data_IF_212004125058
#
_entry.id   IF_212004125058
#
_cell.length_a   1.000
_cell.length_b   1.000
_cell.length_c   1.000
_cell.angle_alpha   90.00
_cell.angle_beta   90.00
_cell.angle_gamma   90.00
#
_symmetry.space_group_name_H-M   'P 1'
#
loop_
_entity.id
_entity.type
_entity.pdbx_description
1 polymer ?
#
# COMPACT_ATOMS: atom_id res chain seq x y z
N UNK A 1 -11.54 -19.77 1.07
CA UNK A 1 -10.00 -19.00 1.22
C UNK A 1 -8.84 -20.40 1.67
N UNK A 2 -9.45 -20.70 2.68
CA UNK A 2 -8.31 -21.84 3.62
C UNK A 2 -7.76 -23.22 2.31
N UNK A 3 -9.17 -23.20 1.54
CA UNK A 3 -8.33 -24.76 0.73
C UNK A 3 -7.74 -24.24 -0.33
N UNK A 4 -7.41 -23.05 -1.04
CA UNK A 4 -6.91 -22.35 -2.08
C UNK A 4 -5.56 -22.26 -1.15
N UNK A 5 -5.14 -21.58 -0.18
CA UNK A 5 -4.17 -21.18 0.62
C UNK A 5 -3.47 -22.54 0.53
N UNK A 6 -3.92 -24.15 0.93
CA UNK A 6 -3.82 -25.22 1.09
C UNK A 6 -3.14 -25.91 -0.03
N UNK A 7 -3.84 -25.33 -1.33
CA UNK A 7 -3.27 -25.68 -2.32
C UNK A 7 -2.53 -24.64 -3.25
N UNK A 8 -1.71 -23.82 -2.40
CA UNK A 8 -1.26 -23.03 -2.88
C UNK A 8 -0.15 -23.45 -3.81
N UNK A 9 0.77 -24.57 -3.72
CA UNK A 9 1.96 -25.05 -4.08
C UNK A 9 1.42 -25.40 -6.03
N UNK A 10 0.29 -25.55 -5.87
CA UNK A 10 -0.21 -26.72 -6.91
C UNK A 10 -0.89 -24.81 -8.31
N UNK A 11 -1.39 -24.35 -7.56
CA UNK A 11 -2.18 -23.36 -7.98
C UNK A 11 -1.64 -21.69 -7.06
N UNK A 12 -0.83 -21.08 -7.32
CA UNK A 12 -0.58 -19.79 -6.84
C UNK A 12 -2.08 -18.88 -6.34
N UNK A 13 -1.96 -18.33 -5.24
CA UNK A 13 -3.07 -17.75 -4.50
C UNK A 13 -2.64 -15.74 -4.38
N UNK A 14 -3.19 -15.23 -4.96
CA UNK A 14 -3.05 -13.78 -5.23
C UNK A 14 -4.22 -12.86 -4.22
N UNK A 15 -3.97 -12.55 -3.44
CA UNK A 15 -4.96 -11.34 -2.87
C UNK A 15 -4.65 -9.79 -2.93
N UNK A 16 -5.44 -9.39 -3.42
CA UNK A 16 -5.15 -7.86 -4.14
C UNK A 16 -6.18 -6.64 -3.93
N UNK A 17 -5.86 -5.29 -3.66
CA UNK A 17 -6.68 -4.46 -3.65
C UNK A 17 -6.52 -3.42 -2.62
N UNK A 18 -7.51 -2.10 -2.86
CA UNK A 18 -7.78 -1.28 -1.69
C UNK A 18 -8.18 -1.88 0.00
N UNK A 19 -7.60 -2.07 0.81
CA UNK A 19 -7.77 -2.84 2.33
C UNK A 19 -8.42 -1.50 3.13
N UNK A 20 -8.47 -0.73 2.66
CA UNK A 20 -8.55 0.84 3.49
C UNK A 20 -8.05 1.13 4.87
N UNK A 21 -7.03 0.24 5.44
CA UNK A 21 -6.31 0.20 6.40
C UNK A 21 -4.58 0.02 6.02
N UNK A 22 -3.68 0.45 7.53
CA UNK A 22 -2.34 0.27 6.87
C UNK A 22 -2.12 -1.25 7.27
N UNK A 23 -0.60 -1.42 6.65
CA UNK A 23 0.13 -2.42 7.46
C UNK A 23 0.34 -2.82 8.50
N UNK A 24 0.27 -3.59 9.36
CA UNK A 24 1.08 -3.81 10.90
C UNK A 24 2.57 -3.56 10.59
N UNK A 25 3.05 -3.89 9.39
CA UNK A 25 4.49 -3.52 9.07
C UNK A 25 4.84 -1.63 8.63
N UNK A 26 3.79 -1.16 8.45
CA UNK A 26 4.23 0.55 7.73
C UNK A 26 4.10 1.00 9.16
N UNK A 27 3.28 1.33 9.80
CA UNK A 27 3.08 2.12 11.59
C UNK A 27 4.03 1.37 12.66
N UNK A 28 5.25 1.76 12.57
CA UNK A 28 6.05 0.81 13.50
C UNK A 28 7.14 2.72 14.10
N UNK A 29 7.47 1.81 15.42
CA UNK A 29 8.29 3.39 15.98
C UNK A 29 9.09 3.52 15.93
N UNK A 30 10.15 3.25 14.42
CA UNK A 30 11.19 3.86 13.48
C UNK A 30 10.65 5.12 12.98
N UNK A 31 9.51 4.85 12.42
CA UNK A 31 8.37 5.85 11.22
C UNK A 31 8.00 6.64 12.45
N UNK A 32 7.08 6.44 13.14
CA UNK A 32 6.30 7.21 14.12
C UNK A 32 6.31 8.26 13.89
N UNK A 33 7.48 8.98 13.72
CA UNK A 33 7.55 10.60 13.32
C UNK A 33 6.48 11.11 11.99
N UNK A 34 6.52 10.54 11.22
CA UNK A 34 5.96 10.48 9.67
C UNK A 34 4.01 10.14 9.98
N UNK A 35 3.92 9.55 10.91
CA UNK A 35 2.68 9.06 11.78
C UNK A 35 1.90 9.97 13.23
N UNK A 36 1.97 11.05 13.19
CA UNK A 36 1.91 11.77 14.34
C UNK A 36 2.18 11.49 15.36
N UNK A 37 3.62 10.60 15.64
CA UNK A 37 4.48 10.38 16.92
C UNK A 37 3.44 8.55 17.17
N UNK A 38 2.77 8.17 16.46
CA UNK A 38 2.03 6.62 16.83
C UNK A 38 2.82 5.63 16.24
N UNK A 39 2.69 4.37 16.79
CA UNK A 39 2.32 3.24 16.63
C UNK A 39 1.38 2.62 16.60
N UNK A 40 1.43 2.05 15.32
CA UNK A 40 -0.09 1.27 15.42
C UNK A 40 -0.06 0.03 14.61
N UNK A 41 -0.39 -1.33 15.25
CA UNK A 41 -0.87 -2.85 14.83
C UNK A 41 -1.50 -3.05 14.02
N UNK A 42 -1.85 -2.65 12.75
CA UNK A 42 -3.70 -2.67 11.79
C UNK A 42 -3.35 -4.15 12.10
N UNK A 43 -4.35 -4.71 12.28
CA UNK A 43 -5.33 -6.42 12.51
C UNK A 43 -5.16 -6.66 11.08
N UNK A 44 -5.55 -6.20 10.19
CA UNK A 44 -6.21 -6.56 8.95
C UNK A 44 -4.81 -7.50 7.98
N UNK A 45 -3.97 -6.97 7.92
CA UNK A 45 -2.76 -7.03 7.45
C UNK A 45 -1.88 -8.29 7.77
N UNK A 46 -2.15 -8.46 9.42
CA UNK A 46 -1.06 -9.30 9.94
C UNK A 46 -2.48 -10.63 9.91
N UNK A 47 -3.76 -10.46 10.19
CA UNK A 47 -4.78 -11.54 10.12
C UNK A 47 -3.75 -12.68 8.49
N UNK A 48 -4.01 -11.55 7.39
CA UNK A 48 -3.57 -12.35 6.46
C UNK A 48 -2.35 -13.22 6.53
N UNK A 49 -1.14 -12.40 7.11
CA UNK A 49 -0.07 -13.00 6.97
C UNK A 49 0.18 -14.31 7.93
N UNK A 50 -0.99 -14.18 8.84
CA UNK A 50 -1.33 -15.78 10.03
C UNK A 50 -1.38 -16.66 9.41
N UNK A 51 -1.54 -16.85 8.20
CA UNK A 51 -2.24 -18.22 7.19
C UNK A 51 -1.45 -18.40 6.36
N UNK A 52 0.29 -17.39 6.70
CA UNK A 52 1.29 -17.93 5.65
C UNK A 52 1.30 -16.60 4.23
N UNK A 53 0.46 -15.89 4.14
CA UNK A 53 0.62 -15.13 2.98
C UNK A 53 1.77 -14.03 3.36
N UNK A 54 2.36 -13.33 1.96
CA UNK A 54 3.50 -12.96 2.00
C UNK A 54 2.93 -11.46 1.24
N UNK A 55 3.47 -10.47 1.78
CA UNK A 55 2.99 -8.96 1.46
C UNK A 55 4.05 -9.06 0.42
N UNK A 56 3.89 -9.09 -1.25
CA UNK A 56 4.95 -8.69 -2.02
C UNK A 56 5.96 -7.30 -1.78
N UNK A 57 4.74 -6.36 -1.14
CA UNK A 57 6.06 -5.18 -1.57
C UNK A 57 6.93 -5.03 -0.69
N UNK A 58 6.47 -5.58 0.86
CA UNK A 58 7.77 -5.77 2.27
C UNK A 58 8.65 -6.66 1.78
N UNK A 59 8.35 -7.86 0.32
CA UNK A 59 9.53 -9.00 0.49
C UNK A 59 10.39 -8.28 -0.21
N UNK A 60 10.01 -7.49 -1.27
CA UNK A 60 11.08 -6.37 -2.03
C UNK A 60 11.93 -5.78 -1.41
N UNK A 61 10.96 -4.37 -0.55
CA UNK A 61 11.54 -3.26 0.67
C UNK A 61 10.89 -3.89 1.21
N UNK A 62 11.53 -4.15 2.17
CA UNK A 62 11.68 -4.81 3.52
C UNK A 62 11.77 -3.59 4.61
N UNK A 63 12.40 -2.27 4.36
CA UNK A 63 12.34 -1.28 4.95
C UNK A 63 11.17 -0.30 4.95
N UNK A 64 10.37 0.08 6.02
CA UNK A 64 8.97 1.10 5.60
C UNK A 64 9.70 2.41 5.71
N UNK A 65 10.69 2.79 6.34
CA UNK A 65 11.30 3.79 6.60
C UNK A 65 11.91 4.45 5.35
N UNK A 66 12.99 4.12 4.92
CA UNK A 66 13.25 3.87 3.62
C UNK A 66 12.17 4.16 1.95
N UNK A 67 11.95 3.05 1.93
CA UNK A 67 10.47 2.41 1.14
C UNK A 67 8.89 2.68 1.45
N UNK A 68 8.30 3.82 2.17
CA UNK A 68 7.16 3.66 2.84
C UNK A 68 6.03 3.29 1.91
N UNK A 69 5.82 3.17 0.56
CA UNK A 69 5.16 2.64 -0.47
C UNK A 69 3.96 2.98 -0.16
N UNK A 70 3.76 4.36 -0.18
CA UNK A 70 2.52 5.19 -0.37
C UNK A 70 1.78 5.36 -1.38
N UNK A 71 0.71 4.45 -1.19
CA UNK A 71 -0.48 4.23 -2.20
C UNK A 71 -1.96 5.47 -2.06
N UNK A 72 -2.03 6.21 -0.55
CA UNK A 72 -3.11 6.80 -0.75
C UNK A 72 -2.89 7.60 0.51
N UNK A 73 -3.47 8.92 0.72
CA UNK A 73 -3.78 9.40 -0.31
C UNK A 73 -2.55 9.95 -1.12
N UNK A 74 -2.68 10.56 -2.57
CA UNK A 74 -1.65 11.10 -2.90
C UNK A 74 -1.87 12.40 -3.88
N UNK A 75 -2.66 13.29 -3.41
CA UNK A 75 -2.87 14.38 -2.94
C UNK A 75 -3.06 15.53 -1.62
N UNK A 76 -2.38 16.47 -2.13
CA UNK A 76 -2.57 17.19 -0.63
C UNK A 76 -4.37 17.80 -0.15
N UNK A 77 -4.69 17.04 -0.05
CA UNK A 77 -6.06 17.38 0.57
C UNK A 77 -6.23 19.07 0.76
N UNK A 78 -5.32 19.64 1.60
CA UNK A 78 -5.46 21.02 1.80
C UNK A 78 -5.72 21.42 0.69
N UNK A 79 -5.25 21.36 -0.45
CA UNK A 79 -5.87 22.48 -1.70
C UNK A 79 -7.50 21.75 -2.13
N UNK A 80 -7.88 20.89 -1.27
CA UNK A 80 -9.33 20.16 -2.24
C UNK A 80 -10.78 20.48 -1.48
N UNK A 81 -9.73 20.15 -0.15
CA UNK A 81 -11.34 20.55 1.24
C UNK A 81 -11.00 21.32 2.02
N UNK A 82 -12.33 22.79 1.99
CA UNK A 82 -12.21 23.41 2.77
C UNK A 82 -12.71 23.55 4.18
N UNK A 83 -11.94 22.25 4.62
CA UNK A 83 -12.13 21.50 6.01
C UNK A 83 -12.15 22.33 7.14
N UNK A 84 -12.49 22.44 8.37
CA UNK A 84 -12.14 23.56 9.03
C UNK A 84 -10.72 23.43 9.79
N UNK A 85 -10.82 22.06 9.92
CA UNK A 85 -9.31 21.43 10.37
C UNK A 85 -8.33 21.23 9.59
N UNK A 86 -6.94 22.05 9.31
CA UNK A 86 -6.37 22.05 8.26
C UNK A 86 -5.46 20.84 8.33
N UNK A 87 -5.56 19.52 9.72
CA UNK A 87 -5.10 18.44 9.73
C UNK A 87 -4.66 17.96 8.00
N UNK A 88 -3.51 17.84 7.99
CA UNK A 88 -2.83 17.06 7.24
C UNK A 88 -2.98 15.19 6.98
N UNK A 89 -3.79 14.92 6.22
CA UNK A 89 -3.76 13.33 6.51
C UNK A 89 -3.03 12.83 6.16
N UNK A 90 -2.47 11.51 6.52
CA UNK A 90 -1.21 10.55 6.74
C UNK A 90 -1.14 10.17 5.35
N UNK A 91 -0.39 9.78 4.74
CA UNK A 91 0.12 9.39 3.67
C UNK A 91 0.33 7.42 4.27
N UNK A 92 -0.23 7.18 3.51
CA UNK A 92 -0.38 5.75 3.97
C UNK A 92 -0.25 4.31 2.41
N UNK A 93 0.20 3.16 3.13
CA UNK A 93 0.05 2.15 1.91
C UNK A 93 -1.32 1.74 2.38
N UNK A 94 -2.60 1.52 1.59
CA UNK A 94 -3.51 0.59 1.97
C UNK A 94 -3.92 -0.62 0.79
N UNK A 95 -3.09 -0.20 -0.26
CA UNK A 95 -3.04 -1.19 -1.48
C UNK A 95 -2.58 -2.08 -1.51
N UNK A 96 -2.67 -3.31 -1.84
CA UNK A 96 -1.55 -4.34 -1.52
C UNK A 96 -1.72 -5.55 -2.61
N UNK A 97 -0.95 -6.27 -3.10
CA UNK A 97 -0.39 -7.58 -3.29
C UNK A 97 -0.15 -8.41 -2.22
N UNK A 98 -0.87 -9.57 -1.72
CA UNK A 98 -0.11 -10.78 -0.84
C UNK A 98 -0.26 -11.75 -1.79
N UNK A 99 0.69 -12.55 -1.67
CA UNK A 99 0.45 -13.93 -2.34
C UNK A 99 1.05 -15.22 -1.14
N UNK A 100 0.73 -16.11 -1.86
CA UNK A 100 0.98 -17.87 -1.37
C UNK A 100 1.30 -18.57 -2.35
N UNK A 101 2.42 -19.80 -1.78
CA UNK A 101 2.51 -20.66 -3.17
C UNK A 101 4.25 -20.19 -3.20
N UNK A 102 4.39 -21.16 -4.97
CA UNK A 102 5.88 -21.06 -5.23
C UNK A 102 6.48 -19.70 -5.77
N UNK A 103 4.96 -18.89 -6.54
CA UNK A 103 5.78 -17.67 -6.84
C UNK A 103 6.67 -16.92 -6.04
N UNK A 104 7.19 -16.07 -6.58
CA UNK A 104 8.33 -15.05 -5.56
C UNK A 104 8.33 -13.72 -6.47
N UNK A 105 7.72 -12.64 -5.58
CA UNK A 105 7.97 -11.09 -6.16
C UNK A 105 9.63 -11.19 -6.83
N UNK A 106 9.86 -10.53 -8.17
CA UNK A 106 10.99 -9.88 -8.43
C UNK A 106 11.15 -8.38 -8.19
N UNK A 107 10.15 -7.72 -8.49
CA UNK A 107 10.34 -6.10 -8.65
C UNK A 107 8.54 -6.48 -7.72
N UNK A 108 8.46 -5.24 -6.86
CA UNK A 108 7.08 -4.68 -6.28
C UNK A 108 7.21 -2.98 -6.42
N UNK A 109 6.53 -2.20 -7.15
CA UNK A 109 6.58 -0.92 -6.69
C UNK A 109 4.98 -0.12 -7.26
N UNK A 110 5.27 1.72 -6.23
CA UNK A 110 3.10 2.17 -6.79
C UNK A 110 3.82 2.89 -7.95
N UNK A 111 2.93 2.95 -8.34
CA UNK A 111 2.37 3.05 -9.69
C UNK A 111 1.86 4.58 -10.41
N UNK A 112 2.15 5.68 -10.85
CA UNK A 112 1.30 7.23 -10.42
C UNK A 112 0.60 7.52 -11.77
N UNK A 113 1.43 6.84 -13.12
CA UNK A 113 1.18 6.77 -14.30
C UNK A 113 2.37 7.75 -15.19
N UNK A 114 2.28 7.51 -16.28
CA UNK A 114 3.18 7.98 -17.09
C UNK A 114 3.19 8.94 -18.01
N UNK A 115 1.51 9.57 -18.30
CA UNK A 115 1.35 10.59 -19.24
C UNK A 115 0.44 11.91 -17.97
N UNK A 116 0.89 12.90 -18.90
CA UNK A 116 0.34 14.18 -17.87
C UNK A 116 -1.02 14.29 -17.99
N UNK A 117 -2.30 14.32 -16.57
CA UNK A 117 -3.46 14.19 -16.30
C UNK A 117 -4.08 15.93 -17.08
N UNK A 118 -4.82 16.10 -18.36
CA UNK A 118 -5.31 17.17 -18.58
C UNK A 118 -5.45 17.80 -17.30
N UNK A 119 -5.47 19.30 -17.14
CA UNK A 119 -5.18 20.06 -16.62
C UNK A 119 -7.15 20.53 -15.75
N UNK A 120 -7.59 19.07 -15.48
CA UNK A 120 -8.40 19.17 -14.47
C UNK A 120 -8.51 19.02 -13.56
N UNK A 121 -7.02 18.53 -12.73
CA UNK A 121 -6.59 18.19 -11.24
C UNK A 121 -5.40 18.86 -11.47
N UNK A 122 -5.05 19.30 -9.84
CA UNK A 122 -4.05 19.94 -9.98
C UNK A 122 -3.00 18.76 -9.08
N UNK A 123 -2.63 17.56 -9.57
CA UNK A 123 -2.03 16.45 -9.45
C UNK A 123 -0.60 16.72 -9.97
N UNK A 124 0.18 17.21 -9.66
CA UNK A 124 1.10 18.01 -10.19
C UNK A 124 2.49 16.27 -10.41
N UNK A 125 2.55 15.79 -9.12
CA UNK A 125 3.32 14.25 -9.08
C UNK A 125 2.11 13.05 -9.42
N UNK A 126 0.97 13.25 -9.79
CA UNK A 126 0.46 12.07 -9.81
C UNK A 126 -0.12 12.07 -11.44
N UNK A 127 0.17 11.61 -11.95
CA UNK A 127 -0.39 11.21 -13.58
C UNK A 127 -1.60 10.17 -13.79
N UNK A 128 -1.55 9.71 -12.40
CA UNK A 128 -3.00 8.86 -12.46
C UNK A 128 -4.00 9.67 -12.07
N UNK A 129 -5.74 9.62 -12.74
CA UNK A 129 -6.61 10.01 -12.65
C UNK A 129 -7.49 9.22 -11.55
N UNK A 130 -6.71 8.26 -10.64
CA UNK A 130 -7.60 8.30 -9.10
C UNK A 130 -6.38 8.92 -7.79
N UNK A 131 -7.13 9.42 -6.65
CA UNK A 131 -6.47 9.82 -5.51
C UNK A 131 -5.88 8.32 -4.77
N UNK A 132 -5.77 7.26 -5.52
CA UNK A 132 -4.63 6.12 -5.34
C UNK A 132 -3.83 6.07 -6.65
N UNK A 133 -2.31 5.43 -5.84
CA UNK A 133 -1.10 5.19 -6.69
C UNK A 133 -2.03 3.44 -7.09
N UNK A 134 -1.43 3.17 -8.06
CA UNK A 134 -1.53 1.78 -8.38
C UNK A 134 -0.52 0.65 -7.40
N UNK A 135 -0.59 -0.11 -7.07
CA UNK A 135 0.35 -1.32 -7.18
C UNK A 135 0.82 -2.41 -8.25
N UNK A 136 2.12 -2.77 -8.45
CA UNK A 136 2.65 -3.72 -9.16
C UNK A 136 3.66 -4.68 -8.76
N UNK A 137 3.26 -5.76 -9.08
CA UNK A 137 4.45 -6.64 -8.77
C UNK A 137 4.94 -7.89 -10.15
N UNK A 138 5.68 -8.02 -10.30
CA UNK A 138 6.64 -9.09 -10.86
C UNK A 138 6.71 -10.24 -10.09
N UNK A 139 6.54 -11.38 -10.27
CA UNK A 139 6.43 -12.76 -10.03
C UNK A 139 7.32 -13.59 -10.93
#
# INVERSE_FOLDING_TARGET
>A
MVNQIMNSNNTPVIVAGDFNTPSDEDWIDRNRAQHFGLEVQWPTTKLLKTTGMRDSFRVVHPDPVTNPGITWPVFDRKQYEQRVDKQQEVKDRIDFIFYHGTIRPISSATYKGSDPIGKRFEHKENKWPSDHYAVITDF
#
